data_IF_516466367513
#
_entry.id   IF_516466367513
#
_cell.length_a   1.000
_cell.length_b   1.000
_cell.length_c   1.000
_cell.angle_alpha   90.00
_cell.angle_beta   90.00
_cell.angle_gamma   90.00
#
_symmetry.space_group_name_H-M   'P 1'
#
loop_
_entity.id
_entity.type
_entity.pdbx_description
1 polymer ?
#
# COMPACT_ATOMS: atom_id res chain seq x y z
N UNK A 1 -7.46 -0.83 9.25
CA UNK A 1 -6.59 -1.16 9.83
C UNK A 1 -6.76 -2.35 10.48
N UNK A 2 -5.49 -3.70 10.11
CA UNK A 2 -5.69 -5.02 11.04
C UNK A 2 -4.67 -4.83 11.74
N UNK A 3 -4.46 -4.18 12.96
CA UNK A 3 -3.71 -4.14 14.07
C UNK A 3 -3.31 -5.59 14.73
N UNK A 4 -3.81 -6.86 14.42
CA UNK A 4 -3.38 -7.88 14.52
C UNK A 4 -2.00 -8.01 13.65
N UNK A 5 -2.23 -8.09 12.18
CA UNK A 5 -1.22 -8.35 11.55
C UNK A 5 -0.41 -7.49 11.65
N UNK A 6 -0.03 -5.65 12.16
CA UNK A 6 0.82 -5.23 12.59
C UNK A 6 1.94 -5.64 13.81
N UNK A 7 1.13 -6.19 14.92
CA UNK A 7 1.36 -6.99 15.54
C UNK A 7 2.42 -8.36 15.80
N UNK A 8 1.64 -8.87 14.44
CA UNK A 8 2.62 -10.17 13.96
C UNK A 8 3.58 -9.72 13.16
N UNK A 9 3.67 -8.89 12.41
CA UNK A 9 4.90 -8.65 11.96
C UNK A 9 5.84 -8.07 12.90
N UNK A 10 5.55 -7.05 14.19
CA UNK A 10 6.15 -6.83 14.97
C UNK A 10 7.40 -8.18 15.43
N UNK A 11 6.44 -9.01 16.03
CA UNK A 11 6.85 -10.55 16.43
C UNK A 11 7.57 -11.44 15.40
N UNK A 12 7.39 -11.56 14.14
CA UNK A 12 8.33 -11.98 13.08
C UNK A 12 8.99 -11.03 12.66
N UNK A 13 9.83 -10.09 12.94
CA UNK A 13 10.94 -9.00 12.64
C UNK A 13 11.78 -8.65 13.73
N UNK A 14 11.34 -8.93 15.16
CA UNK A 14 11.84 -8.18 16.21
C UNK A 14 11.16 -6.77 16.65
N UNK A 15 11.48 -6.32 17.75
CA UNK A 15 11.25 -5.04 18.07
C UNK A 15 12.16 -4.37 17.83
N UNK A 16 13.79 -4.05 18.07
CA UNK A 16 15.05 -3.51 17.59
C UNK A 16 14.08 -3.62 15.53
N UNK A 17 14.11 -4.74 14.97
CA UNK A 17 14.40 -3.99 13.30
C UNK A 17 12.38 -3.45 12.83
N UNK A 18 11.69 -3.66 14.09
CA UNK A 18 10.29 -4.07 13.65
C UNK A 18 10.04 -2.40 12.90
N UNK A 19 10.47 -1.03 13.73
CA UNK A 19 10.40 0.33 13.31
C UNK A 19 11.05 0.58 11.76
N UNK A 20 12.46 -0.08 11.36
CA UNK A 20 13.02 0.35 10.26
C UNK A 20 12.08 -0.62 9.17
N UNK A 21 11.92 -2.12 9.51
CA UNK A 21 10.88 -2.46 8.30
C UNK A 21 9.18 -1.76 7.75
N UNK A 22 8.84 -0.78 9.10
CA UNK A 22 7.63 -0.74 8.88
C UNK A 22 8.41 0.52 7.66
N UNK A 23 9.15 0.95 8.35
CA UNK A 23 9.62 2.72 7.78
C UNK A 23 9.59 2.10 6.04
N UNK A 24 10.39 0.63 5.74
CA UNK A 24 11.15 0.69 4.19
C UNK A 24 9.31 0.16 3.87
N UNK A 25 8.70 -0.57 4.31
CA UNK A 25 7.42 -0.66 3.51
C UNK A 25 6.73 0.37 3.03
N UNK A 26 6.59 1.56 4.00
CA UNK A 26 5.29 2.72 4.30
C UNK A 26 5.98 3.52 2.88
N UNK A 27 7.71 3.58 2.62
CA UNK A 27 8.24 4.22 1.75
C UNK A 27 8.00 3.77 0.58
N UNK A 28 8.52 2.81 0.17
CA UNK A 28 7.95 1.68 -0.89
C UNK A 28 6.80 1.76 -1.46
N UNK A 29 5.59 1.89 -0.70
CA UNK A 29 4.10 2.20 -1.53
C UNK A 29 3.82 3.78 -1.09
N UNK A 30 4.54 4.29 -0.66
CA UNK A 30 4.41 5.95 -1.07
C UNK A 30 5.33 6.15 -2.36
N UNK A 31 6.03 5.97 -2.82
CA UNK A 31 6.94 5.81 -4.00
C UNK A 31 5.91 5.13 -5.31
N UNK A 32 5.12 4.07 -5.19
CA UNK A 32 4.15 4.02 -5.68
C UNK A 32 2.61 4.69 -6.22
N UNK A 33 2.44 5.16 -5.01
CA UNK A 33 0.94 6.17 -4.71
C UNK A 33 1.92 7.47 -5.38
N UNK A 34 2.85 7.49 -5.20
CA UNK A 34 3.00 9.02 -6.34
C UNK A 34 3.18 8.61 -7.09
N UNK A 35 3.52 7.38 -8.02
CA UNK A 35 3.61 6.99 -9.52
C UNK A 35 2.29 7.53 -9.72
N UNK A 36 1.07 6.59 -9.02
CA UNK A 36 -0.45 7.25 -9.17
C UNK A 36 -1.00 8.18 -9.18
N UNK A 37 -0.58 9.06 -8.55
CA UNK A 37 -1.16 10.35 -8.26
C UNK A 37 -0.27 11.54 -9.49
N UNK A 38 0.66 11.24 -10.23
CA UNK A 38 1.11 11.78 -11.27
C UNK A 38 1.53 11.20 -12.20
N UNK A 39 0.59 10.38 -12.88
CA UNK A 39 1.15 9.81 -14.27
C UNK A 39 2.06 10.36 -15.17
N UNK A 40 3.14 9.98 -15.42
CA UNK A 40 3.71 10.94 -16.65
C UNK A 40 3.10 11.21 -17.61
N UNK A 41 2.49 11.97 -18.58
CA UNK A 41 2.01 11.98 -19.88
C UNK A 41 2.98 11.59 -21.07
N UNK A 42 4.28 11.74 -20.95
CA UNK A 42 5.23 10.69 -21.56
C UNK A 42 5.59 9.67 -21.44
N UNK A 43 5.31 9.01 -20.38
CA UNK A 43 4.64 7.56 -20.29
C UNK A 43 4.06 7.31 -19.63
N UNK A 44 2.24 7.15 -20.22
CA UNK A 44 1.07 6.46 -19.91
C UNK A 44 1.34 4.69 -19.15
N UNK A 45 0.74 4.76 -18.26
CA UNK A 45 0.85 3.42 -17.63
C UNK A 45 -0.05 2.44 -18.46
N UNK A 46 0.52 1.34 -18.99
CA UNK A 46 -0.48 0.57 -19.55
C UNK A 46 -1.22 -0.50 -18.50
N UNK A 47 -2.14 -1.48 -18.98
CA UNK A 47 -3.08 -1.87 -18.32
C UNK A 47 -1.94 -3.07 -17.30
N UNK A 48 -1.06 -3.37 -17.93
CA UNK A 48 0.53 -4.56 -17.23
C UNK A 48 0.94 -4.10 -16.06
N UNK A 49 1.13 -2.20 -16.40
CA UNK A 49 2.03 -1.37 -15.28
C UNK A 49 1.13 -1.32 -14.63
N UNK A 50 -0.44 -0.65 -14.75
CA UNK A 50 -1.07 -0.98 -13.54
C UNK A 50 -1.62 -2.30 -12.84
N UNK A 51 -1.42 -3.17 -13.48
CA UNK A 51 -1.59 -4.33 -12.66
C UNK A 51 -0.51 -4.95 -11.75
N UNK A 52 0.75 -4.71 -11.82
CA UNK A 52 2.41 -4.87 -11.73
C UNK A 52 1.95 -3.92 -10.62
N UNK A 53 1.62 -2.54 -10.52
CA UNK A 53 1.54 -1.66 -9.39
C UNK A 53 0.78 -2.17 -8.40
N UNK A 54 -0.47 -2.07 -8.46
CA UNK A 54 -1.74 -3.09 -7.67
C UNK A 54 -1.24 -4.14 -7.01
N UNK A 55 -0.32 -5.52 -7.94
CA UNK A 55 0.05 -6.49 -7.04
C UNK A 55 1.04 -6.02 -5.92
N UNK A 56 1.70 -4.77 -6.29
CA UNK A 56 2.86 -4.19 -5.59
C UNK A 56 2.24 -3.53 -4.25
N UNK A 57 1.39 -2.83 -4.56
CA UNK A 57 0.75 -2.57 -3.42
C UNK A 57 -0.42 -3.14 -2.51
N UNK A 58 -0.81 -4.16 -3.04
CA UNK A 58 -1.16 -5.21 -2.50
C UNK A 58 -0.37 -5.88 -1.11
N UNK A 59 0.84 -6.05 -1.68
CA UNK A 59 1.57 -7.13 -1.34
C UNK A 59 1.99 -5.71 0.25
N UNK A 60 2.62 -5.12 -0.38
CA UNK A 60 2.68 -4.06 1.13
C UNK A 60 1.92 -3.79 2.14
N UNK A 61 0.59 -3.23 1.62
CA UNK A 61 -0.54 -3.30 2.10
C UNK A 61 -1.33 -4.82 3.23
N UNK A 62 -0.61 -5.94 2.53
CA UNK A 62 -1.01 -6.75 3.52
C UNK A 62 -0.14 -6.74 4.36
N UNK A 63 1.29 -6.46 4.56
CA UNK A 63 2.31 -6.77 5.66
C UNK A 63 2.24 -5.24 6.61
N UNK A 64 1.75 -4.36 6.19
CA UNK A 64 1.22 -3.36 6.92
C UNK A 64 0.30 -3.23 7.68
N UNK A 65 -0.92 -4.19 7.51
CA UNK A 65 -2.29 -4.20 7.85
C UNK A 65 -3.15 -3.31 7.16
N UNK A 66 -3.18 -2.90 6.22
CA UNK A 66 -3.87 -1.93 5.56
C UNK A 66 -4.85 -2.33 5.20
N UNK A 67 -6.00 -3.62 5.30
CA UNK A 67 -6.64 -4.21 4.73
C UNK A 67 -7.47 -3.60 3.40
N UNK A 68 -7.99 -2.10 3.37
CA UNK A 68 -9.19 -1.76 2.49
C UNK A 68 -8.24 -1.29 1.86
N UNK A 69 -6.78 -0.82 1.98
CA UNK A 69 -6.16 -0.73 0.32
C UNK A 69 -6.03 -2.24 -0.37
N UNK A 70 -5.06 -3.09 0.44
CA UNK A 70 -5.31 -4.68 -0.24
C UNK A 70 -6.79 -5.14 -0.60
N UNK A 71 -7.61 -5.07 -0.35
CA UNK A 71 -8.50 -5.30 -1.13
C UNK A 71 -8.75 -4.62 -2.32
N UNK A 72 -9.22 -3.29 -2.21
CA UNK A 72 -9.18 -2.05 -3.59
C UNK A 72 -8.28 -2.41 -4.53
N UNK A 73 -6.86 -2.63 -4.06
CA UNK A 73 -5.80 -3.06 -4.92
C UNK A 73 -5.75 -4.63 -6.02
N UNK A 74 -6.34 -5.35 -4.80
CA UNK A 74 -7.03 -6.94 -5.36
C UNK A 74 -8.05 -6.23 -6.44
N UNK A 75 -8.75 -5.86 -6.25
CA UNK A 75 -9.88 -5.52 -7.14
C UNK A 75 -9.50 -4.73 -8.19
N UNK A 76 -8.35 -3.98 -8.42
CA UNK A 76 -7.77 -3.14 -9.88
C UNK A 76 -6.60 -3.86 -10.35
N UNK A 77 -6.19 -4.46 -9.43
CA UNK A 77 -4.96 -6.05 -10.42
C UNK A 77 -5.97 -6.70 -11.15
N UNK A 78 -7.27 -7.00 -10.94
CA UNK A 78 -7.99 -7.92 -11.63
C UNK A 78 -8.38 -7.07 -12.61
N UNK A 79 -8.69 -6.09 -12.38
CA UNK A 79 -10.07 -5.62 -13.61
C UNK A 79 -8.58 -4.49 -14.60
N UNK A 80 -7.03 -4.47 -14.32
CA UNK A 80 -5.94 -4.36 -14.85
C UNK A 80 -5.77 -5.28 -16.08
N UNK A 81 -5.73 -6.89 -15.56
CA UNK A 81 -5.12 -7.74 -16.05
C UNK A 81 -6.75 -8.70 -16.97
N UNK A 82 -8.07 -8.20 -16.86
CA UNK A 82 -8.71 -8.66 -17.78
C UNK A 82 -9.26 -7.29 -18.72
N UNK A 83 -8.49 -6.18 -18.98
CA UNK A 83 -8.55 -5.17 -19.94
C UNK A 83 -10.29 -4.34 -19.43
N UNK A 84 -10.99 -4.77 -18.68
CA UNK A 84 -11.91 -3.78 -18.39
C UNK A 84 -11.37 -2.08 -17.82
N UNK A 85 -9.88 -2.25 -18.33
CA UNK A 85 -9.52 -1.05 -17.97
C UNK A 85 -9.42 0.62 -18.57
N UNK A 86 -10.81 0.38 -19.13
CA UNK A 86 -11.02 1.66 -19.63
C UNK A 86 -10.88 3.03 -18.67
N UNK A 87 -10.88 3.21 -17.31
CA UNK A 87 -11.01 3.89 -16.70
C UNK A 87 -10.86 3.12 -15.37
N UNK A 88 -9.72 2.69 -14.92
CA UNK A 88 -9.68 2.13 -13.31
C UNK A 88 -9.81 3.56 -12.46
N UNK A 89 -10.20 3.87 -11.43
CA UNK A 89 -10.18 4.67 -10.62
C UNK A 89 -9.21 4.71 -9.82
N UNK A 90 -8.52 5.35 -9.74
CA UNK A 90 -7.35 5.07 -8.66
C UNK A 90 -7.72 5.81 -7.42
N UNK A 91 -8.51 6.70 -7.37
CA UNK A 91 -9.22 7.77 -6.96
C UNK A 91 -9.19 6.93 -5.32
N UNK A 92 -9.82 5.70 -5.00
CA UNK A 92 -10.36 5.08 -3.88
C UNK A 92 -9.18 4.73 -3.17
N UNK A 93 -7.80 3.98 -4.08
CA UNK A 93 -6.61 3.81 -3.52
C UNK A 93 -5.98 4.59 -2.95
N UNK A 94 -5.92 5.45 -3.47
CA UNK A 94 -4.70 6.96 -3.33
C UNK A 94 -5.49 7.25 -1.68
N UNK A 95 -7.17 7.42 -1.73
CA UNK A 95 -7.85 7.64 -0.17
C UNK A 95 -7.50 6.72 1.12
N UNK A 96 -7.53 5.64 0.49
CA UNK A 96 -7.51 3.94 1.23
C UNK A 96 -5.73 3.93 1.76
N UNK A 97 -5.02 4.56 1.00
CA UNK A 97 -3.69 4.64 1.51
C UNK A 97 -3.19 5.69 2.31
N UNK A 98 -3.79 7.16 2.27
CA UNK A 98 -3.27 8.35 2.43
C UNK A 98 -4.13 7.47 4.32
N UNK A 99 -5.15 7.67 4.42
CA UNK A 99 -5.92 6.91 5.31
C UNK A 99 -5.13 5.99 6.34
N UNK A 100 -4.86 5.35 5.87
CA UNK A 100 -4.01 3.81 6.54
C UNK A 100 -2.78 4.08 7.01
N UNK A 101 -1.75 5.03 6.20
CA UNK A 101 -0.73 5.90 6.60
C UNK A 101 -1.17 6.62 8.04
N UNK A 102 -1.98 7.68 7.82
CA UNK A 102 -2.21 8.37 8.74
C UNK A 102 -2.52 7.40 10.24
N UNK A 103 -3.48 6.54 9.97
CA UNK A 103 -3.91 5.19 10.93
C UNK A 103 -2.50 4.79 11.53
N UNK A 104 -1.76 4.07 10.67
CA UNK A 104 -0.57 3.47 11.26
C UNK A 104 0.48 4.55 12.42
N UNK A 105 0.36 5.61 11.67
CA UNK A 105 1.78 6.68 12.36
C UNK A 105 1.15 7.32 13.44
N UNK A 106 -0.41 7.24 13.42
CA UNK A 106 -0.57 7.51 14.91
C UNK A 106 -0.97 6.40 15.94
N UNK A 107 -0.58 5.19 15.26
CA UNK A 107 -1.00 3.86 16.16
C UNK A 107 0.86 3.38 16.91
N UNK A 108 1.94 3.79 15.65
CA UNK A 108 3.18 3.51 15.93
C UNK A 108 3.99 3.72 17.59
N UNK A 109 3.47 4.79 18.42
CA UNK A 109 3.75 4.81 19.30
C UNK A 109 3.17 3.94 19.76
N UNK A 110 1.90 3.31 20.39
CA UNK A 110 1.05 2.71 20.90
C UNK A 110 1.89 1.53 21.25
N UNK A 111 2.77 0.93 20.05
CA UNK A 111 3.68 0.06 19.59
C UNK A 111 5.21 -0.11 20.14
N UNK A 112 5.04 1.22 20.88
CA UNK A 112 6.73 1.55 20.97
C UNK A 112 7.82 1.66 19.81
N UNK A 113 7.74 1.85 18.65
CA UNK A 113 8.09 1.70 17.50
C UNK A 113 7.93 4.11 17.38
N UNK A 114 8.93 4.56 16.69
CA UNK A 114 8.88 5.38 15.86
C UNK A 114 8.89 5.48 14.42
N UNK A 115 8.32 6.41 14.04
CA UNK A 115 8.02 6.85 12.26
C UNK A 115 9.07 7.37 11.78
#
# INVERSE_FOLDING_TARGET
MNWARVQDLRREVGEDAFSEVVALFLEETESVAQTLRAPSPATPLTPGDLEDLMHFLKGAALNLGFDELARLCQTAEVDARTGTSAEIDITPILNAYDQSKSDLLAGLPRLGAVA
#
